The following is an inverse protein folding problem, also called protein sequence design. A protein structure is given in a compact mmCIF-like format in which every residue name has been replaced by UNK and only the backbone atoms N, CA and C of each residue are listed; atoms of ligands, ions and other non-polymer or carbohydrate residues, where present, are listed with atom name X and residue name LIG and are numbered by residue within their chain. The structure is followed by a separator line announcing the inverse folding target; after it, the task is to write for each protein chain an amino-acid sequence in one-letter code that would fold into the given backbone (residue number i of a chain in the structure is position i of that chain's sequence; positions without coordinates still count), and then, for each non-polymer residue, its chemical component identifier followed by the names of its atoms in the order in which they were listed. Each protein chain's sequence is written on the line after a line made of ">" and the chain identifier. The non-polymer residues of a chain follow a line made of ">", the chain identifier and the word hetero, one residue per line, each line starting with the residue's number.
data_IF_208532479912
#
_entry.id   IF_208532479912
#
_cell.length_a   1.000
_cell.length_b   1.000
_cell.length_c   1.000
_cell.angle_alpha   90.00
_cell.angle_beta   90.00
_cell.angle_gamma   90.00
#
_symmetry.space_group_name_H-M   'P 1'
#
loop_
_entity.id
_entity.type
_entity.pdbx_description
1 polymer ?
#
# COMPACT_ATOMS: atom_id res chain seq x y z
N UNK A 1 -30.95 -10.42 23.74
CA UNK A 1 -31.02 -10.84 22.17
C UNK A 1 -29.77 -10.87 21.59
N UNK A 2 -29.45 -12.21 21.98
CA UNK A 2 -28.10 -12.93 21.24
C UNK A 2 -28.71 -12.91 19.81
N UNK A 3 -27.64 -12.00 18.92
CA UNK A 3 -27.55 -11.77 17.42
C UNK A 3 -26.86 -13.33 17.37
N UNK A 4 -27.14 -14.28 16.52
CA UNK A 4 -25.98 -14.96 16.20
C UNK A 4 -25.28 -14.41 14.81
N UNK A 5 -24.16 -13.90 14.80
CA UNK A 5 -23.15 -13.61 13.63
C UNK A 5 -23.27 -14.79 12.85
N UNK A 6 -23.62 -14.68 12.02
CA UNK A 6 -23.82 -15.87 10.53
C UNK A 6 -22.35 -15.65 10.21
N UNK A 7 -22.16 -16.84 9.79
CA UNK A 7 -20.62 -16.70 9.10
C UNK A 7 -20.56 -15.89 7.85
N UNK A 8 -21.32 -15.93 6.79
CA UNK A 8 -21.41 -15.26 5.71
C UNK A 8 -21.64 -13.72 6.24
N UNK A 9 -22.00 -12.79 7.64
CA UNK A 9 -21.60 -11.55 8.20
C UNK A 9 -20.76 -11.40 7.92
N UNK A 10 -19.43 -12.38 8.71
CA UNK A 10 -18.40 -12.41 8.85
C UNK A 10 -17.53 -12.13 7.95
N UNK A 11 -17.57 -12.92 6.68
CA UNK A 11 -17.16 -13.00 5.16
C UNK A 11 -17.43 -11.43 4.62
N UNK A 12 -18.48 -10.65 4.49
CA UNK A 12 -19.12 -9.96 4.13
C UNK A 12 -17.71 -8.63 4.77
N UNK A 13 -18.04 -8.68 5.88
CA UNK A 13 -17.16 -7.42 6.51
C UNK A 13 -15.59 -7.49 5.95
N UNK A 14 -14.95 -8.81 6.24
CA UNK A 14 -13.96 -9.14 5.33
C UNK A 14 -13.41 -8.50 3.96
N UNK A 15 -14.52 -8.60 3.45
CA UNK A 15 -14.14 -8.17 1.71
C UNK A 15 -14.38 -6.90 1.59
N UNK A 16 -15.87 -5.94 2.42
CA UNK A 16 -15.28 -4.59 2.51
C UNK A 16 -14.26 -4.40 3.32
N UNK A 17 -13.67 -4.89 4.28
CA UNK A 17 -12.48 -3.98 4.66
C UNK A 17 -11.39 -4.34 3.48
N UNK A 18 -11.21 -5.41 2.78
CA UNK A 18 -10.12 -6.08 1.53
C UNK A 18 -9.97 -4.37 1.02
N UNK A 19 -11.39 -4.42 0.51
CA UNK A 19 -11.90 -3.59 -0.75
C UNK A 19 -11.15 -1.95 -0.18
N UNK A 20 -11.67 -1.24 1.03
CA UNK A 20 -11.20 -0.31 1.79
C UNK A 20 -10.13 -0.23 1.79
N UNK A 21 -8.97 -1.43 2.40
CA UNK A 21 -7.59 -1.45 2.58
C UNK A 21 -6.56 -0.76 1.58
N UNK A 22 -7.32 -1.74 0.04
CA UNK A 22 -7.02 -1.63 -1.27
C UNK A 22 -6.77 -0.71 -2.12
N UNK A 23 -8.38 0.15 -1.71
CA UNK A 23 -8.02 1.90 -1.94
C UNK A 23 -7.37 3.17 -1.71
N UNK A 24 -7.54 2.55 -0.08
CA UNK A 24 -5.90 3.62 0.80
C UNK A 24 -4.54 3.10 0.09
N UNK A 25 -4.60 2.11 0.45
CA UNK A 25 -3.36 1.65 -0.20
C UNK A 25 -2.88 2.25 -1.85
N UNK A 26 -3.77 2.30 -2.49
CA UNK A 26 -3.56 3.09 -4.17
C UNK A 26 -3.38 4.18 -4.31
N UNK A 27 -4.71 4.97 -3.21
CA UNK A 27 -4.54 6.34 -3.03
C UNK A 27 -3.36 6.73 -2.42
N UNK A 28 -2.35 6.11 -1.21
CA UNK A 28 -1.13 6.72 -1.07
C UNK A 28 -0.14 6.32 -1.65
N UNK A 29 -0.07 5.38 -2.24
CA UNK A 29 0.85 5.10 -3.60
C UNK A 29 0.93 6.08 -4.68
N UNK A 30 -0.61 6.52 -4.87
CA UNK A 30 -0.65 7.87 -6.05
C UNK A 30 -0.33 9.32 -5.26
N UNK A 31 -0.28 9.14 -4.18
CA UNK A 31 -0.09 10.45 -3.34
C UNK A 31 1.68 10.75 -3.65
N UNK A 32 2.36 9.41 -3.19
CA UNK A 32 3.86 9.33 -3.28
C UNK A 32 4.55 9.59 -4.54
N UNK A 33 3.81 9.13 -6.05
CA UNK A 33 4.25 9.45 -7.19
C UNK A 33 3.79 10.66 -7.44
N UNK A 34 2.72 11.60 -7.18
CA UNK A 34 2.42 12.89 -7.67
C UNK A 34 3.51 13.62 -6.80
N UNK A 35 3.63 13.75 -5.59
CA UNK A 35 5.03 14.16 -4.67
C UNK A 35 5.87 13.93 -5.21
N UNK A 36 6.27 12.68 -6.18
CA UNK A 36 7.70 12.46 -6.70
C UNK A 36 7.78 13.66 -7.94
N UNK A 37 6.52 13.72 -8.86
CA UNK A 37 6.46 14.75 -9.75
C UNK A 37 6.28 16.17 -9.31
N UNK A 38 6.10 16.51 -8.45
CA UNK A 38 6.63 17.89 -7.95
C UNK A 38 7.69 17.88 -7.13
N UNK A 39 8.22 17.34 -6.28
CA UNK A 39 9.48 17.72 -5.81
C UNK A 39 10.81 17.00 -6.54
N UNK A 40 10.70 15.47 -6.85
CA UNK A 40 12.08 14.98 -7.35
C UNK A 40 12.53 14.44 -6.25
N UNK A 41 13.34 13.57 -6.26
CA UNK A 41 14.24 13.03 -5.87
C UNK A 41 14.97 13.68 -4.58
N UNK A 42 15.32 14.86 -5.00
CA UNK A 42 16.09 15.92 -4.37
C UNK A 42 15.66 16.46 -2.87
N UNK A 43 14.25 16.92 -3.40
CA UNK A 43 13.53 17.52 -2.15
C UNK A 43 12.38 16.55 -1.82
N UNK A 44 12.31 15.14 -2.12
CA UNK A 44 10.90 14.64 -1.68
C UNK A 44 11.32 13.99 -0.50
N UNK A 45 12.80 14.05 -0.05
CA UNK A 45 13.28 13.37 1.75
C UNK A 45 12.71 14.86 2.63
N UNK A 46 12.84 15.85 1.93
CA UNK A 46 12.88 17.28 3.06
C UNK A 46 11.44 17.91 3.04
N UNK A 47 10.34 17.78 1.77
CA UNK A 47 9.68 18.82 1.43
C UNK A 47 8.18 17.73 1.71
N UNK A 48 8.07 16.52 1.36
CA UNK A 48 7.01 15.71 1.79
C UNK A 48 6.41 15.63 3.13
N UNK A 49 6.01 16.08 3.44
CA UNK A 49 4.91 16.11 4.36
C UNK A 49 3.37 14.87 4.76
N UNK A 50 3.21 13.71 5.02
CA UNK A 50 4.08 12.83 5.99
C UNK A 50 5.53 12.36 5.30
N UNK A 51 6.87 12.05 5.72
CA UNK A 51 7.74 11.91 5.19
C UNK A 51 7.46 10.33 4.49
N UNK A 52 8.22 9.80 3.30
CA UNK A 52 8.51 8.51 2.98
C UNK A 52 8.39 7.92 4.05
N UNK A 53 9.44 7.59 5.04
CA UNK A 53 9.55 7.09 6.54
C UNK A 53 8.10 6.52 7.24
N UNK A 54 7.80 7.59 7.24
CA UNK A 54 6.46 7.48 8.17
C UNK A 54 5.17 6.75 7.21
N UNK A 55 5.25 7.12 5.91
CA UNK A 55 3.79 5.90 5.05
C UNK A 55 4.33 5.21 5.29
N UNK A 56 5.45 4.55 4.88
CA UNK A 56 6.11 3.15 4.93
C UNK A 56 6.16 2.49 6.35
N UNK A 57 6.10 3.62 7.35
CA UNK A 57 5.73 2.55 8.39
C UNK A 57 4.49 2.17 8.57
N UNK A 58 3.31 3.26 8.32
CA UNK A 58 2.05 3.12 8.48
C UNK A 58 1.41 1.74 7.72
N UNK A 59 2.39 1.79 6.51
CA UNK A 59 1.73 0.58 5.45
C UNK A 59 2.34 -0.19 5.98
N UNK A 60 3.47 -1.03 6.21
CA UNK A 60 4.11 -2.36 6.95
C UNK A 60 2.98 -2.11 8.14
N UNK A 61 2.23 -1.89 8.86
CA UNK A 61 1.26 -1.95 9.42
C UNK A 61 -0.03 -2.81 8.74
N UNK A 62 -0.53 -1.70 7.74
CA UNK A 62 -1.51 -2.78 7.24
C UNK A 62 -1.21 -3.94 6.21
N UNK A 63 -0.04 -4.03 5.81
CA UNK A 63 0.64 -4.97 5.24
C UNK A 63 0.73 -6.25 6.52
N UNK A 64 0.52 -6.27 7.63
CA UNK A 64 0.89 -7.20 8.69
C UNK A 64 -0.83 -7.82 8.89
N UNK A 65 -1.73 -6.79 8.35
CA UNK A 65 -3.31 -6.95 8.54
C UNK A 65 -3.59 -7.74 7.29
N UNK A 66 -2.87 -7.61 6.15
CA UNK A 66 -3.46 -8.07 5.02
C UNK A 66 -2.91 -9.70 5.15
N UNK A 67 -1.49 -9.99 5.61
CA UNK A 67 -1.08 -11.23 6.03
C UNK A 67 -2.15 -11.86 6.77
N UNK A 68 -2.63 -11.48 7.96
CA UNK A 68 -3.62 -12.14 8.55
C UNK A 68 -5.28 -12.55 7.74
N UNK A 69 -5.10 -12.16 7.20
CA UNK A 69 -6.55 -11.72 6.23
C UNK A 69 -6.29 -13.01 5.28
N UNK A 70 -5.29 -12.75 4.21
CA UNK A 70 -4.99 -13.45 3.40
C UNK A 70 -5.11 -15.61 3.27
N UNK A 71 -5.02 -15.93 5.08
CA UNK A 71 -5.74 -17.12 4.41
C UNK A 71 -6.94 -17.55 4.15
N UNK A 72 -7.94 -16.70 4.58
CA UNK A 72 -9.33 -16.44 4.86
C UNK A 72 -9.70 -16.15 3.29
N UNK A 73 -9.01 -15.83 2.34
CA UNK A 73 -9.45 -15.69 1.16
C UNK A 73 -9.79 -16.49 0.14
N UNK A 74 -11.02 -17.36 -0.40
CA UNK A 74 -11.35 -18.33 -1.26
C UNK A 74 -11.64 -17.21 -2.94
N UNK A 75 -12.11 -15.98 -2.69
CA UNK A 75 -12.67 -15.55 -4.14
C UNK A 75 -10.95 -14.97 -4.69
N UNK A 76 -10.80 -15.09 -5.66
CA UNK A 76 -9.49 -14.83 -6.52
C UNK A 76 -9.34 -13.49 -6.67
N UNK A 77 -10.74 -12.86 -6.59
CA UNK A 77 -10.91 -11.07 -7.21
C UNK A 77 -9.70 -10.44 -6.12
N UNK A 78 -10.41 -10.71 -4.41
CA UNK A 78 -10.02 -10.13 -3.25
C UNK A 78 -8.57 -10.81 -3.45
N UNK A 79 -8.27 -11.86 -3.50
CA UNK A 79 -6.70 -12.52 -3.63
C UNK A 79 -6.06 -11.73 -4.34
N UNK A 80 -6.58 -11.29 -5.39
CA UNK A 80 -5.28 -10.37 -6.37
C UNK A 80 -5.45 -8.90 -6.30
N UNK A 81 -6.56 -8.50 -4.85
CA UNK A 81 -6.40 -6.82 -4.40
C UNK A 81 -5.47 -7.06 -3.89
N UNK A 82 -5.51 -7.93 -2.39
CA UNK A 82 -4.54 -8.32 -1.30
C UNK A 82 -2.68 -8.45 -2.32
N UNK A 83 -2.73 -9.16 -3.02
CA UNK A 83 -1.14 -9.31 -3.66
C UNK A 83 -0.90 -7.79 -4.25
N UNK A 84 -2.13 -7.11 -5.16
CA UNK A 84 -1.24 -5.65 -5.59
C UNK A 84 -1.02 -4.94 -4.14
N UNK A 85 -2.37 -4.16 -3.38
CA UNK A 85 -1.82 -4.10 -2.13
C UNK A 85 -0.34 -4.01 -1.18
N UNK A 86 -0.18 -5.44 -1.22
CA UNK A 86 0.95 -6.11 -0.82
C UNK A 86 2.18 -5.18 -2.02
N UNK A 87 2.36 -5.51 -2.91
CA UNK A 87 3.11 -5.00 -3.89
C UNK A 87 3.10 -3.47 -4.00
N UNK A 88 2.26 -2.46 -4.02
CA UNK A 88 2.45 -1.08 -3.53
C UNK A 88 3.24 -0.87 -2.61
N UNK A 89 2.84 -1.69 -1.38
CA UNK A 89 3.51 -1.19 -0.41
C UNK A 89 4.89 -1.22 -0.24
N UNK A 90 4.84 -2.33 -0.53
CA UNK A 90 6.69 -2.90 -0.61
C UNK A 90 7.07 -2.27 -1.88
N UNK A 91 6.66 -1.46 -2.60
CA UNK A 91 7.66 -0.31 -3.60
C UNK A 91 7.41 0.91 -2.72
N UNK A 92 6.54 1.53 -2.20
CA UNK A 92 6.61 2.70 -0.83
C UNK A 92 7.74 2.08 -0.12
N UNK A 93 8.08 1.23 0.93
CA UNK A 93 9.17 0.40 1.35
C UNK A 93 10.47 0.55 0.65
N UNK A 94 10.90 0.37 -0.57
CA UNK A 94 12.09 0.40 -1.24
C UNK A 94 11.98 1.66 -2.09
N UNK A 95 11.03 2.89 -1.87
CA UNK A 95 11.38 4.07 -2.21
C UNK A 95 11.79 4.75 -0.98
N UNK A 96 11.50 4.59 -0.11
CA UNK A 96 11.72 5.49 1.13
C UNK A 96 13.08 4.81 2.13
N UNK A 97 13.46 3.32 1.35
CA UNK A 97 14.94 2.49 2.14
C UNK A 97 15.52 3.04 1.00
N UNK A 98 15.67 3.46 -0.13
CA UNK A 98 16.28 4.47 -1.33
C UNK A 98 16.95 5.79 -0.64
N UNK A 99 15.71 6.24 -0.54
CA UNK A 99 16.13 7.61 0.15
C UNK A 99 17.11 7.66 1.01
N UNK A 100 17.14 6.90 1.97
CA UNK A 100 17.89 6.18 3.13
C UNK A 100 19.59 6.28 2.74
N UNK A 101 19.55 5.60 2.31
CA UNK A 101 21.13 5.00 1.49
C UNK A 101 21.49 6.08 0.51
N UNK A 102 20.68 7.04 -0.03
CA UNK A 102 21.21 7.76 -0.94
C UNK A 102 21.02 6.98 -2.46
N UNK A 103 20.38 6.30 -2.62
CA UNK A 103 20.24 5.75 -3.81
C UNK A 103 19.57 6.33 -5.54
N UNK A 104 19.12 7.44 -5.57
CA UNK A 104 18.62 8.26 -6.71
C UNK A 104 18.13 6.28 -7.80
N UNK A 105 18.76 5.44 -8.05
CA UNK A 105 18.84 4.64 -9.18
C UNK A 105 17.22 3.94 -8.51
N UNK A 106 17.55 3.23 -7.22
CA UNK A 106 16.39 2.28 -6.77
C UNK A 106 15.14 3.08 -6.00
N UNK A 107 15.51 4.27 -5.92
CA UNK A 107 14.39 5.11 -5.90
C UNK A 107 13.58 5.42 -6.88
N UNK A 108 14.35 5.78 -7.98
CA UNK A 108 13.46 5.77 -9.66
C UNK A 108 12.58 4.76 -9.80
N UNK A 109 13.39 3.18 -10.01
CA UNK A 109 12.82 2.06 -9.96
C UNK A 109 11.94 1.76 -9.07
N UNK A 110 11.91 2.17 -8.17
CA UNK A 110 10.85 2.01 -6.91
C UNK A 110 9.38 2.96 -7.47
N UNK A 111 9.68 3.96 -7.80
CA UNK A 111 8.16 4.81 -7.82
C UNK A 111 8.10 4.50 -9.59
N UNK A 112 8.88 4.36 -10.48
CA UNK A 112 8.26 3.71 -11.78
C UNK A 112 7.29 2.21 -11.83
N UNK A 113 7.80 1.59 -10.84
CA UNK A 113 7.05 0.18 -9.84
C UNK A 113 5.23 0.81 -9.73
N UNK A 114 5.28 1.78 -8.96
CA UNK A 114 3.99 2.51 -8.39
C UNK A 114 3.26 3.16 -9.00
N UNK A 115 4.29 3.79 -10.20
CA UNK A 115 3.26 4.60 -11.24
C UNK A 115 2.83 3.27 -12.51
N UNK A 116 3.52 2.43 -12.54
CA UNK A 116 3.01 0.75 -13.38
C UNK A 116 1.57 0.74 -12.86
N UNK A 117 2.07 0.37 -11.66
CA UNK A 117 0.51 -0.09 -10.73
C UNK A 117 -0.76 1.07 -10.58
N UNK A 118 -0.18 2.37 -10.87
CA UNK A 118 -1.41 3.22 -10.29
C UNK A 118 -2.10 3.71 -11.68
N UNK A 119 -2.03 2.69 -12.59
CA UNK A 119 -2.39 3.43 -13.93
C UNK A 119 -3.43 2.17 -14.09
N UNK A 120 -3.47 0.82 -13.08
CA UNK A 120 -4.63 0.00 -13.25
C UNK A 120 -5.63 -0.33 -12.07
#
# INVERSE_FOLDING_TARGET
>A
MSGIITASGLEADVEDLIERVWDNVMKVAKAVVDKHDELGFELISTKMNPSLEEIAFALRLINQLLEGLTPKIDDMSLARQVINAKQQIYHVEMAALAIKSESPEDYHHAIESLRRQAQH
#
